data_IF_255029262216
#
_entry.id   IF_255029262216
#
_cell.length_a   1.000
_cell.length_b   1.000
_cell.length_c   1.000
_cell.angle_alpha   90.00
_cell.angle_beta   90.00
_cell.angle_gamma   90.00
#
_symmetry.space_group_name_H-M   'P 1'
#
loop_
_entity.id
_entity.type
_entity.pdbx_description
1 polymer ?
#
# COMPACT_ATOMS: atom_id res chain seq x y z
N UNK A 1 -11.74 -9.64 17.26
CA UNK A 1 -11.82 -9.17 15.77
C UNK A 1 -11.16 -9.65 14.74
N UNK A 2 -9.97 -9.97 14.88
CA UNK A 2 -9.00 -11.00 14.05
C UNK A 2 -9.55 -12.31 13.53
N UNK A 3 -9.95 -13.24 14.72
CA UNK A 3 -10.92 -14.25 14.67
C UNK A 3 -12.02 -14.07 13.39
N UNK A 4 -12.56 -13.13 13.60
CA UNK A 4 -13.75 -12.51 12.85
C UNK A 4 -13.20 -12.33 11.30
N UNK A 5 -12.53 -12.14 11.18
CA UNK A 5 -11.64 -11.87 9.51
C UNK A 5 -11.32 -12.95 9.27
N UNK A 6 -10.60 -13.86 9.50
CA UNK A 6 -10.16 -15.24 9.22
C UNK A 6 -11.61 -15.95 8.62
N UNK A 7 -12.44 -15.79 9.95
CA UNK A 7 -13.65 -17.10 9.51
C UNK A 7 -14.24 -16.70 8.41
N UNK A 8 -14.74 -15.06 8.05
CA UNK A 8 -15.12 -14.40 7.13
C UNK A 8 -14.47 -15.06 5.52
N UNK A 9 -13.27 -14.87 5.36
CA UNK A 9 -11.94 -15.34 4.51
C UNK A 9 -12.50 -16.72 4.38
N UNK A 10 -12.68 -17.80 5.23
CA UNK A 10 -12.87 -19.11 5.36
C UNK A 10 -14.24 -19.30 4.46
N UNK A 11 -15.31 -18.54 5.41
CA UNK A 11 -16.05 -19.29 4.56
C UNK A 11 -16.80 -18.70 2.97
N UNK A 12 -15.91 -17.37 2.73
CA UNK A 12 -16.28 -17.05 1.66
C UNK A 12 -15.30 -17.86 0.81
N UNK A 13 -14.08 -18.82 0.94
CA UNK A 13 -13.51 -19.52 0.14
C UNK A 13 -14.36 -21.00 0.30
N UNK A 14 -14.98 -21.70 0.99
CA UNK A 14 -15.40 -23.08 1.05
C UNK A 14 -16.65 -22.83 0.57
N UNK A 15 -17.59 -21.36 0.44
CA UNK A 15 -18.45 -20.97 -0.65
C UNK A 15 -18.12 -21.09 -2.30
N UNK A 16 -17.01 -20.12 -2.47
CA UNK A 16 -16.88 -20.44 -3.92
C UNK A 16 -16.53 -21.83 -4.72
N UNK A 17 -16.52 -22.91 -3.56
CA UNK A 17 -16.53 -24.16 -4.22
C UNK A 17 -18.07 -24.93 -4.49
N UNK A 18 -18.77 -24.05 -4.31
CA UNK A 18 -20.37 -24.51 -4.32
C UNK A 18 -20.75 -23.69 -5.73
N UNK A 19 -19.70 -23.16 -6.42
CA UNK A 19 -20.26 -22.57 -7.87
C UNK A 19 -18.67 -23.26 -9.07
N UNK A 20 -19.26 -22.96 -10.13
CA UNK A 20 -19.29 -23.33 -11.12
C UNK A 20 -17.40 -23.06 -11.03
N UNK A 21 -16.91 -24.17 -12.01
CA UNK A 21 -15.17 -23.81 -11.95
C UNK A 21 -14.93 -22.80 -12.22
N UNK A 22 -15.18 -21.51 -13.39
CA UNK A 22 -15.06 -19.91 -13.56
C UNK A 22 -15.42 -19.33 -13.09
N UNK A 23 -16.82 -19.55 -12.00
CA UNK A 23 -16.93 -18.70 -11.24
C UNK A 23 -15.94 -18.49 -9.95
N UNK A 24 -15.72 -19.66 -9.81
CA UNK A 24 -15.04 -20.26 -8.46
C UNK A 24 -13.35 -19.79 -8.39
N UNK A 25 -12.58 -19.89 -9.58
CA UNK A 25 -11.60 -19.52 -9.82
C UNK A 25 -11.27 -17.90 -10.00
N UNK A 26 -12.07 -17.28 -10.31
CA UNK A 26 -12.14 -15.58 -10.40
C UNK A 26 -12.34 -15.31 -9.08
N UNK A 27 -13.07 -15.81 -8.42
CA UNK A 27 -13.85 -15.59 -6.68
C UNK A 27 -12.50 -16.16 -5.94
N UNK A 28 -11.60 -16.97 -6.39
CA UNK A 28 -10.20 -17.88 -5.06
C UNK A 28 -9.20 -16.15 -5.83
N UNK A 29 -9.34 -15.98 -7.14
CA UNK A 29 -8.59 -15.02 -7.07
C UNK A 29 -9.04 -13.16 -6.69
N UNK A 30 -10.11 -13.71 -6.32
CA UNK A 30 -10.40 -12.04 -5.81
C UNK A 30 -10.11 -11.77 -4.20
N UNK A 31 -10.20 -13.30 -3.43
CA UNK A 31 -10.57 -13.71 -1.91
C UNK A 31 -8.05 -13.19 -2.35
N UNK A 32 -7.83 -13.64 -3.16
CA UNK A 32 -5.91 -13.93 -2.91
C UNK A 32 -5.76 -12.45 -2.80
N UNK A 33 -6.03 -11.68 -3.77
CA UNK A 33 -5.71 -10.09 -4.06
C UNK A 33 -6.44 -9.07 -2.97
N UNK A 34 -7.50 -9.69 -2.19
CA UNK A 34 -7.83 -9.24 -1.04
C UNK A 34 -7.06 -8.93 0.01
N UNK A 35 -6.48 -10.03 0.11
CA UNK A 35 -5.39 -10.52 1.50
C UNK A 35 -3.99 -9.69 1.00
N UNK A 36 -3.78 -9.81 0.10
CA UNK A 36 -2.90 -8.87 -0.26
C UNK A 36 -2.79 -7.50 -0.13
N UNK A 37 -4.17 -7.22 0.12
CA UNK A 37 -4.44 -5.22 -0.09
C UNK A 37 -4.23 -5.13 1.56
N UNK A 38 -4.67 -6.08 1.86
CA UNK A 38 -4.54 -5.97 3.96
C UNK A 38 -3.02 -5.56 4.15
N UNK A 39 -1.82 -6.41 3.39
CA UNK A 39 -0.57 -5.75 3.69
C UNK A 39 0.19 -4.33 2.75
N UNK A 40 -0.83 -4.27 1.80
CA UNK A 40 -0.91 -2.95 1.45
C UNK A 40 -0.94 -1.51 2.07
N UNK A 41 -2.17 -1.81 2.71
CA UNK A 41 -3.02 -0.89 3.21
C UNK A 41 -2.25 -0.74 4.49
N UNK A 42 -1.48 -1.59 5.54
CA UNK A 42 -0.67 -1.57 6.37
C UNK A 42 0.20 -0.85 6.13
N UNK A 43 0.75 -1.21 5.05
CA UNK A 43 1.91 -0.16 5.31
C UNK A 43 2.12 1.24 4.69
N UNK A 44 1.04 1.54 3.46
CA UNK A 44 0.09 2.83 3.32
C UNK A 44 0.19 3.91 4.30
N UNK A 45 -0.63 2.95 5.62
CA UNK A 45 -1.42 3.60 6.76
C UNK A 45 0.15 4.28 7.54
N UNK A 46 1.61 3.84 7.28
CA UNK A 46 2.85 4.27 7.96
C UNK A 46 2.30 5.58 7.57
N UNK A 47 2.02 6.39 6.92
CA UNK A 47 1.78 7.61 6.37
C UNK A 47 1.61 8.47 8.02
N UNK A 48 0.61 7.81 8.30
CA UNK A 48 -0.10 8.64 9.55
C UNK A 48 0.41 8.13 10.81
N UNK A 49 0.89 7.36 10.79
CA UNK A 49 1.85 6.69 12.46
C UNK A 49 3.10 6.85 12.13
N UNK A 50 4.25 6.25 11.65
CA UNK A 50 5.84 6.10 11.65
C UNK A 50 6.51 7.26 10.83
N UNK A 51 5.40 7.54 9.85
CA UNK A 51 5.86 9.05 9.11
C UNK A 51 5.79 9.79 9.70
N UNK A 52 4.49 10.24 10.20
CA UNK A 52 4.40 11.53 10.83
C UNK A 52 4.73 11.48 12.00
N UNK A 53 5.17 10.71 12.62
CA UNK A 53 6.17 11.01 13.86
C UNK A 53 7.80 11.34 13.33
N UNK A 54 8.16 10.44 12.71
CA UNK A 54 9.54 10.67 12.22
C UNK A 54 9.35 12.07 11.66
N UNK A 55 8.52 12.91 10.57
CA UNK A 55 8.70 14.10 10.22
C UNK A 55 8.46 15.36 11.41
N UNK A 56 8.00 14.79 12.63
CA UNK A 56 8.23 16.03 13.33
C UNK A 56 9.10 15.68 14.22
N UNK A 57 10.05 14.89 14.50
CA UNK A 57 10.85 14.50 15.53
C UNK A 57 12.54 15.06 14.65
N UNK A 58 12.66 14.47 13.38
CA UNK A 58 13.87 14.01 12.68
C UNK A 58 13.82 14.38 11.78
N UNK A 59 13.20 15.20 10.71
CA UNK A 59 12.81 16.01 9.40
C UNK A 59 12.81 17.34 9.87
N UNK A 60 13.75 17.84 9.28
CA UNK A 60 14.13 19.56 8.78
C UNK A 60 12.71 20.32 8.17
N UNK A 61 12.16 20.39 9.25
CA UNK A 61 10.60 21.34 8.32
C UNK A 61 11.02 23.04 8.03
N UNK A 62 12.12 23.74 8.50
CA UNK A 62 12.48 24.94 7.97
C UNK A 62 12.16 25.05 6.49
N UNK A 63 11.45 26.63 6.18
CA UNK A 63 11.68 26.92 5.30
C UNK A 63 11.88 28.54 4.98
N UNK A 64 12.85 28.51 4.69
CA UNK A 64 13.17 30.71 5.57
C UNK A 64 13.15 30.68 7.02
N UNK A 65 12.43 31.33 7.16
CA UNK A 65 12.21 31.55 8.85
C UNK A 65 10.45 30.79 8.81
N UNK A 66 9.93 30.03 8.18
CA UNK A 66 8.82 29.32 8.52
C UNK A 66 9.28 27.90 9.33
N UNK A 67 8.69 27.37 10.22
CA UNK A 67 8.22 25.94 10.38
C UNK A 67 7.24 25.29 9.61
N UNK A 68 7.27 24.23 8.97
CA UNK A 68 6.14 23.65 8.40
C UNK A 68 5.63 22.86 9.33
N UNK A 69 3.93 22.87 9.72
CA UNK A 69 2.92 21.76 10.39
C UNK A 69 3.62 20.76 9.45
N UNK A 70 3.69 19.52 10.53
CA UNK A 70 3.59 18.52 10.19
C UNK A 70 2.50 17.74 9.41
N UNK A 71 1.29 17.80 9.69
CA UNK A 71 0.22 17.92 8.87
C UNK A 71 0.43 18.31 7.31
N UNK A 72 0.93 19.51 7.02
CA UNK A 72 1.39 19.62 5.44
C UNK A 72 1.63 18.09 4.86
N UNK A 73 2.77 17.73 5.22
CA UNK A 73 3.19 16.69 4.57
C UNK A 73 1.85 15.70 3.96
N UNK A 74 0.70 15.34 5.25
CA UNK A 74 -0.13 14.45 4.37
C UNK A 74 -0.68 15.09 3.68
N UNK A 75 -1.12 16.42 3.42
CA UNK A 75 -1.53 17.18 2.15
C UNK A 75 -0.92 17.03 0.54
N UNK A 76 0.55 16.29 0.90
CA UNK A 76 1.22 16.35 -0.22
C UNK A 76 0.45 15.01 -0.95
N UNK A 77 0.39 14.20 -0.19
CA UNK A 77 -0.50 12.95 -0.76
C UNK A 77 -1.91 13.25 -1.64
N UNK A 78 -2.77 14.71 -1.50
CA UNK A 78 -3.73 14.40 -1.65
C UNK A 78 -3.69 15.32 -3.36
N UNK A 79 -2.21 15.90 -2.93
CA UNK A 79 -2.13 16.81 -4.12
C UNK A 79 -1.55 16.03 -5.10
N UNK A 80 -0.60 15.19 -4.74
CA UNK A 80 -0.20 13.79 -5.95
C UNK A 80 -0.86 13.15 -6.86
N UNK A 81 -2.21 12.54 -5.42
CA UNK A 81 -3.17 12.03 -6.23
C UNK A 81 -3.89 12.94 -7.47
N UNK A 82 -3.95 13.95 -7.09
CA UNK A 82 -4.92 15.45 -8.37
C UNK A 82 -3.88 15.73 -9.35
N UNK A 83 -2.99 15.47 -9.42
CA UNK A 83 -1.69 15.55 -10.45
C UNK A 83 -1.25 14.42 -11.16
N UNK A 84 -1.02 13.12 -10.45
CA UNK A 84 -0.96 12.24 -11.30
C UNK A 84 -2.05 11.23 -11.46
N UNK A 85 -3.40 11.42 -10.33
CA UNK A 85 -4.49 10.58 -11.19
C UNK A 85 -5.11 10.88 -12.44
N UNK A 86 -5.05 12.04 -12.90
CA UNK A 86 -5.26 12.49 -14.35
C UNK A 86 -4.23 11.94 -15.18
N UNK A 87 -2.45 11.99 -14.71
CA UNK A 87 -1.95 10.93 -15.56
C UNK A 87 -2.20 9.91 -16.01
N UNK A 88 -2.09 9.21 -14.58
CA UNK A 88 -2.57 7.76 -14.94
C UNK A 88 -4.23 6.88 -15.47
N UNK A 89 -4.78 7.86 -15.77
CA UNK A 89 -6.25 7.45 -16.27
C UNK A 89 -5.61 7.68 -17.84
N UNK A 90 -4.72 8.46 -18.23
CA UNK A 90 -4.51 8.68 -19.86
C UNK A 90 -3.56 7.47 -19.63
N UNK A 91 -2.93 6.83 -19.04
CA UNK A 91 -1.65 5.95 -18.90
C UNK A 91 -2.55 4.82 -19.43
N UNK A 92 -3.40 4.73 -18.11
CA UNK A 92 -4.22 3.47 -18.52
C UNK A 92 -5.07 3.28 -20.18
N UNK A 93 -5.84 4.31 -20.27
CA UNK A 93 -6.38 4.43 -21.62
C UNK A 93 -5.65 3.94 -22.48
N UNK A 94 -4.18 4.76 -22.80
CA UNK A 94 -3.55 4.27 -23.88
C UNK A 94 -2.83 3.29 -23.81
N UNK A 95 -2.37 2.67 -22.97
CA UNK A 95 -1.99 1.22 -22.60
C UNK A 95 -3.06 -0.16 -22.68
N UNK A 96 -4.80 0.34 -23.07
CA UNK A 96 -5.56 -0.45 -23.24
C UNK A 96 -5.71 -0.19 -24.63
N UNK A 97 -6.35 0.84 -25.32
CA UNK A 97 -5.75 0.87 -26.66
C UNK A 97 -4.54 0.12 -27.32
N UNK A 98 -3.44 -0.11 -26.64
CA UNK A 98 -2.28 -0.50 -27.60
C UNK A 98 -2.65 -2.45 -26.57
N UNK A 99 -3.47 -3.36 -26.26
CA UNK A 99 -3.36 -4.44 -25.93
C UNK A 99 -2.09 -4.44 -24.77
N UNK A 100 -1.83 -3.42 -24.07
CA UNK A 100 -0.56 -3.86 -22.81
C UNK A 100 -1.09 -3.26 -21.84
N UNK A 101 -2.11 -3.44 -21.02
CA UNK A 101 -2.66 -2.74 -19.61
C UNK A 101 -2.25 -3.83 -18.75
N UNK A 102 -1.60 -3.67 -18.23
CA UNK A 102 -0.82 -4.49 -16.68
C UNK A 102 -2.52 -5.22 -16.61
N UNK A 103 -2.10 -6.68 -16.31
CA UNK A 103 -3.31 -7.06 -15.15
C UNK A 103 -3.13 -6.60 -14.11
N UNK A 104 -4.47 -7.05 -13.68
CA UNK A 104 -4.81 -7.05 -11.75
C UNK A 104 -4.25 -7.25 -10.79
N UNK A 105 -3.30 -8.45 -11.13
CA UNK A 105 -2.38 -9.11 -10.03
C UNK A 105 -1.06 -8.65 -10.32
N UNK A 106 -0.50 -7.98 -11.59
CA UNK A 106 0.65 -7.04 -11.78
C UNK A 106 0.74 -5.63 -11.43
N UNK A 107 -0.43 -4.91 -11.15
CA UNK A 107 -0.76 -3.92 -10.43
C UNK A 107 -0.62 -3.95 -9.37
N UNK A 108 -1.13 -5.15 -8.74
CA UNK A 108 -1.07 -5.26 -7.05
C UNK A 108 0.51 -5.40 -6.51
N UNK A 109 1.10 -6.61 -7.33
CA UNK A 109 2.28 -6.34 -6.96
C UNK A 109 3.36 -5.23 -7.37
N UNK A 110 2.77 -4.50 -8.62
CA UNK A 110 3.58 -2.96 -8.72
C UNK A 110 2.94 -1.43 -7.69
N UNK A 111 2.07 -1.69 -7.05
CA UNK A 111 1.51 -0.77 -5.75
C UNK A 111 2.53 -1.36 -4.50
N UNK A 112 2.89 -2.57 -4.58
CA UNK A 112 3.95 -3.19 -3.37
C UNK A 112 5.20 -2.44 -3.51
N UNK A 113 5.90 -2.83 -4.58
CA UNK A 113 7.17 -2.39 -5.11
C UNK A 113 7.58 -0.62 -4.99
N UNK A 114 5.80 -0.04 -5.34
CA UNK A 114 6.27 1.31 -5.33
C UNK A 114 6.21 1.91 -3.37
N UNK A 115 5.18 1.04 -2.49
CA UNK A 115 5.82 1.22 -1.56
C UNK A 115 7.33 0.67 -0.82
N UNK A 116 7.75 -0.18 -1.51
CA UNK A 116 9.00 -0.93 -1.17
C UNK A 116 10.28 0.46 -1.55
N UNK A 117 9.83 1.35 -2.72
CA UNK A 117 11.09 2.18 -2.69
C UNK A 117 10.65 3.63 -2.20
N UNK A 118 9.34 3.41 -1.86
CA UNK A 118 9.16 4.49 -0.81
C UNK A 118 9.65 4.50 0.38
N UNK A 119 9.71 3.81 1.01
CA UNK A 119 10.57 2.98 2.35
C UNK A 119 11.71 2.89 2.28
N UNK A 120 12.24 2.65 1.41
CA UNK A 120 13.87 3.00 0.58
C UNK A 120 14.04 4.07 1.12
N UNK A 121 13.38 5.06 0.59
CA UNK A 121 13.95 6.36 0.06
C UNK A 121 13.70 6.93 1.52
N UNK A 122 12.70 6.68 2.74
CA UNK A 122 12.91 6.94 3.70
C UNK A 122 14.11 6.77 4.69
N UNK A 123 14.29 5.47 4.57
CA UNK A 123 15.34 4.47 5.36
C UNK A 123 16.77 5.44 4.79
N UNK A 124 16.92 6.13 3.64
CA UNK A 124 18.04 6.56 3.11
C UNK A 124 17.95 7.91 3.52
N UNK A 125 16.64 8.76 3.89
CA UNK A 125 16.69 10.06 4.79
C UNK A 125 17.05 10.03 6.33
N UNK A 126 17.27 8.81 6.58
CA UNK A 126 17.57 8.19 8.21
C UNK A 126 18.91 8.48 8.06
N UNK A 127 19.80 7.89 7.18
CA UNK A 127 21.14 8.19 6.81
C UNK A 127 21.98 9.21 6.66
N UNK A 128 21.26 10.00 5.61
CA UNK A 128 21.71 11.31 5.65
C UNK A 128 21.15 12.59 5.84
N UNK A 129 21.62 13.17 6.70
CA UNK A 129 21.46 14.00 7.90
C UNK A 129 21.94 15.25 7.33
N UNK A 130 21.31 16.46 7.32
CA UNK A 130 22.28 17.61 7.38
C UNK A 130 23.17 17.62 8.56
N UNK A 131 23.81 19.42 8.03
CA UNK A 131 24.65 19.63 8.95
C UNK A 131 24.08 19.99 10.65
N UNK A 132 22.66 19.77 10.43
CA UNK A 132 22.13 20.29 12.16
C UNK A 132 21.75 18.72 12.43
N UNK A 133 21.74 17.73 11.73
CA UNK A 133 21.89 16.30 12.01
C UNK A 133 20.14 15.91 12.17
N UNK A 134 19.50 17.25 11.23
CA UNK A 134 18.00 16.67 11.07
C UNK A 134 17.86 15.85 9.40
N UNK A 135 17.10 15.59 8.58
CA UNK A 135 16.64 14.43 7.44
C UNK A 135 16.19 15.80 6.94
N UNK A 136 16.38 15.85 6.05
CA UNK A 136 16.33 16.31 4.18
C UNK A 136 14.32 16.19 4.31
N UNK A 137 13.92 17.28 3.80
CA UNK A 137 12.33 16.94 3.55
C UNK A 137 12.32 16.49 2.22
N UNK A 138 12.73 16.44 1.11
CA UNK A 138 12.68 15.98 0.08
C UNK A 138 12.88 14.53 -0.02
N UNK A 139 13.21 13.95 0.93
CA UNK A 139 13.16 12.47 0.93
C UNK A 139 12.01 12.33 1.35
N UNK A 140 11.05 12.83 2.21
CA UNK A 140 9.46 13.07 2.47
C UNK A 140 8.98 12.82 1.10
N UNK A 141 9.30 14.15 1.01
CA UNK A 141 8.24 14.23 -0.34
C UNK A 141 8.52 13.35 -1.58
N UNK A 142 9.84 12.83 -1.53
CA UNK A 142 9.88 11.52 -2.72
C UNK A 142 9.47 10.25 -2.33
N UNK A 143 9.69 10.18 -1.20
CA UNK A 143 8.55 8.68 0.11
C UNK A 143 6.86 9.01 -0.64
N UNK A 144 6.41 9.98 -0.37
CA UNK A 144 4.77 10.19 -0.13
C UNK A 144 4.71 9.98 -1.74
N UNK A 145 5.48 11.04 -2.78
CA UNK A 145 5.25 10.67 -4.34
C UNK A 145 4.72 8.98 -4.51
N UNK A 146 5.88 7.77 -4.13
CA UNK A 146 6.34 6.91 -4.52
C UNK A 146 4.86 6.06 -3.37
N UNK A 147 4.36 6.68 -2.91
CA UNK A 147 3.22 5.73 -2.15
C UNK A 147 2.21 5.65 -2.68
N UNK A 148 1.78 7.50 -3.18
CA UNK A 148 0.83 8.07 -3.78
C UNK A 148 0.49 6.91 -5.18
N UNK A 149 1.42 6.80 -5.75
CA UNK A 149 1.77 6.11 -6.95
C UNK A 149 1.46 4.33 -6.69
N UNK A 150 1.97 3.85 -5.60
CA UNK A 150 1.89 2.75 -5.14
C UNK A 150 0.00 2.62 -4.63
N UNK A 151 -0.79 3.72 -4.16
CA UNK A 151 -2.18 3.37 -4.09
C UNK A 151 -3.14 3.81 -5.66
N UNK A 152 -2.60 4.80 -6.38
CA UNK A 152 -3.18 4.84 -7.45
C UNK A 152 -2.96 4.10 -8.78
N UNK A 153 -2.04 2.27 -8.41
CA UNK A 153 -1.97 1.25 -8.88
C UNK A 153 -3.04 0.21 -8.64
N UNK A 154 -3.64 0.46 -7.14
CA UNK A 154 -4.45 -0.26 -6.16
C UNK A 154 -5.67 -0.05 -6.12
N UNK A 155 -5.89 1.01 -5.90
CA UNK A 155 -7.89 1.47 -5.24
C UNK A 155 -8.32 1.38 -6.59
N UNK A 156 -8.37 2.20 -7.95
CA UNK A 156 -9.30 1.65 -8.82
C UNK A 156 -9.34 0.46 -9.21
N UNK A 157 -8.19 -0.07 -9.18
CA UNK A 157 -8.45 -1.74 -9.28
C UNK A 157 -9.03 -2.56 -8.00
N UNK A 158 -9.00 -2.29 -7.28
CA UNK A 158 -9.23 -3.13 -6.14
C UNK A 158 -10.98 -3.15 -5.75
N UNK A 159 -11.43 -1.87 -6.19
CA UNK A 159 -12.59 -1.91 -6.46
C UNK A 159 -13.40 -2.62 -7.52
N UNK A 160 -12.79 -2.25 -8.43
CA UNK A 160 -13.53 -3.08 -9.79
C UNK A 160 -13.20 -4.47 -10.30
N UNK A 161 -12.30 -4.88 -9.28
CA UNK A 161 -11.90 -6.25 -9.49
C UNK A 161 -13.24 -7.06 -8.66
N UNK A 162 -13.54 -6.40 -7.36
CA UNK A 162 -14.55 -7.10 -7.05
C UNK A 162 -16.05 -7.43 -7.32
N UNK A 163 -16.63 -5.79 -8.12
CA UNK A 163 -17.56 -6.37 -9.62
C UNK A 163 -17.37 -6.91 -10.95
N UNK A 164 -16.30 -7.44 -11.29
CA UNK A 164 -15.95 -8.31 -12.62
C UNK A 164 -15.82 -9.63 -12.17
N UNK A 165 -14.90 -9.94 -11.10
CA UNK A 165 -14.26 -11.52 -10.74
C UNK A 165 -15.38 -12.06 -9.72
N UNK A 166 -16.58 -11.25 -9.51
CA UNK A 166 -17.36 -11.65 -8.41
C UNK A 166 -18.80 -12.39 -8.77
N UNK A 167 -19.27 -12.86 -8.78
CA UNK A 167 -20.96 -13.06 -9.04
C UNK A 167 -22.14 -11.94 -8.38
N UNK A 168 -22.47 -11.35 -9.51
CA UNK A 168 -23.56 -10.19 -9.08
C UNK A 168 -24.11 -10.39 -7.92
N UNK A 169 -24.95 -11.46 -7.39
CA UNK A 169 -25.29 -11.74 -6.24
C UNK A 169 -24.73 -11.68 -4.65
N UNK A 170 -23.32 -11.79 -5.26
CA UNK A 170 -22.22 -11.96 -4.02
C UNK A 170 -21.34 -10.48 -4.15
N UNK A 171 -21.27 -9.53 -5.13
CA UNK A 171 -20.72 -8.50 -4.86
C UNK A 171 -20.57 -7.73 -3.46
N UNK A 172 -21.91 -7.41 -3.36
CA UNK A 172 -22.29 -6.63 -2.02
C UNK A 172 -21.36 -6.72 -0.67
N UNK A 173 -21.70 -8.44 -0.60
CA UNK A 173 -20.88 -9.69 0.50
C UNK A 173 -19.23 -9.23 0.30
N UNK A 174 -18.76 -9.28 -1.17
CA UNK A 174 -17.45 -8.94 -1.28
C UNK A 174 -17.19 -7.46 -1.31
N UNK A 175 -17.84 -6.49 -1.58
CA UNK A 175 -17.64 -4.91 -1.49
C UNK A 175 -17.22 -4.65 -0.12
N UNK A 176 -18.34 -5.81 0.99
CA UNK A 176 -17.60 -5.73 2.79
C UNK A 176 -16.89 -6.28 3.10
N UNK A 177 -16.49 -7.22 2.26
CA UNK A 177 -14.83 -7.62 2.42
C UNK A 177 -13.99 -7.07 2.62
N UNK A 178 -13.80 -6.44 1.18
CA UNK A 178 -12.39 -5.44 0.74
C UNK A 178 -12.76 -4.44 2.21
N UNK A 179 -13.30 -3.61 2.47
CA UNK A 179 -13.33 -3.02 3.65
C UNK A 179 -13.16 -3.52 4.94
N UNK A 180 -13.73 -4.62 5.04
CA UNK A 180 -13.05 -5.35 6.28
C UNK A 180 -11.79 -5.44 6.13
N UNK A 181 -11.35 -6.08 4.83
CA UNK A 181 -10.06 -6.30 4.28
C UNK A 181 -8.88 -4.31 4.99
N UNK A 182 -9.43 -3.48 5.07
CA UNK A 182 -9.11 -2.09 4.82
C UNK A 182 -8.96 -2.26 6.00
N UNK A 183 -9.84 -2.27 6.89
CA UNK A 183 -9.79 -2.30 8.74
C UNK A 183 -8.77 -3.20 9.39
N UNK A 184 -8.37 -4.29 8.45
CA UNK A 184 -7.38 -5.47 9.29
C UNK A 184 -6.09 -4.59 8.85
N UNK A 185 -5.80 -3.71 7.86
CA UNK A 185 -4.70 -3.13 7.17
C UNK A 185 -4.18 -2.00 8.06
N UNK A 186 -5.13 -1.07 8.57
CA UNK A 186 -5.46 -0.05 9.61
C UNK A 186 -4.70 -0.68 10.67
N UNK A 187 -5.75 -1.99 11.49
CA UNK A 187 -5.03 -2.49 12.61
C UNK A 187 -3.61 -3.03 12.57
N UNK A 188 -3.53 -3.41 10.91
CA UNK A 188 -2.22 -4.18 11.46
C UNK A 188 -0.86 -3.12 11.21
N UNK A 189 -1.44 -2.08 10.74
CA UNK A 189 -0.64 -0.61 10.61
C UNK A 189 -0.21 -0.23 11.85
N UNK A 190 -0.84 -0.37 13.05
CA UNK A 190 -0.76 0.01 14.16
C UNK A 190 0.00 -0.72 15.11
N UNK A 191 -0.15 -2.34 14.78
CA UNK A 191 0.71 -2.99 15.33
C UNK A 191 1.93 -2.98 14.77
N UNK A 192 2.34 -3.16 13.47
CA UNK A 192 3.70 -2.36 12.55
C UNK A 192 4.11 -1.20 12.91
N UNK A 193 3.45 -0.13 13.27
CA UNK A 193 4.14 1.45 13.58
C UNK A 193 4.73 0.91 15.04
N UNK A 194 4.56 0.11 16.26
CA UNK A 194 5.29 -0.14 16.95
C UNK A 194 7.04 -0.28 16.86
N UNK A 195 6.88 -0.85 15.96
CA UNK A 195 9.09 -0.78 15.25
C UNK A 195 9.67 0.51 15.25
N UNK A 196 8.67 1.51 14.98
CA UNK A 196 9.15 3.06 14.76
C UNK A 196 8.96 3.26 16.51
N UNK A 197 8.63 2.73 17.34
CA UNK A 197 8.12 3.82 18.64
C UNK A 197 9.69 3.77 19.58
N UNK A 198 9.39 5.35 20.29
CA UNK A 198 10.73 5.97 20.67
C UNK A 198 10.21 5.66 22.49
N UNK A 199 10.74 5.43 22.98
CA UNK A 199 11.12 5.34 24.26
C UNK A 199 10.79 6.83 25.00
N UNK A 200 10.05 7.46 25.99
CA UNK A 200 9.63 8.71 26.31
C UNK A 200 11.39 9.44 26.83
N UNK A 201 12.15 8.50 27.02
CA UNK A 201 13.63 9.04 27.74
C UNK A 201 14.58 9.21 26.27
N UNK A 202 14.35 8.99 25.30
CA UNK A 202 15.61 8.69 24.35
C UNK A 202 14.88 10.72 23.40
N UNK A 203 15.94 11.67 23.41
CA UNK A 203 15.80 12.94 22.75
C UNK A 203 17.15 12.92 21.93
N UNK A 204 17.97 12.19 21.66
CA UNK A 204 19.28 12.39 20.96
C UNK A 204 19.00 11.90 19.69
N UNK A 205 18.69 13.10 18.31
CA UNK A 205 18.44 12.64 17.11
C UNK A 205 19.27 11.41 16.26
N UNK A 206 20.24 11.15 16.61
CA UNK A 206 20.85 10.23 15.69
C UNK A 206 20.21 8.61 16.40
N UNK A 207 19.94 8.58 17.47
CA UNK A 207 18.97 6.84 18.28
C UNK A 207 17.70 7.61 17.51
N UNK A 208 16.85 8.53 17.24
CA UNK A 208 15.89 8.36 17.14
C UNK A 208 15.76 8.57 15.28
N UNK A 209 16.63 8.47 14.89
CA UNK A 209 17.11 8.29 13.28
C UNK A 209 17.51 6.92 12.91
N UNK A 210 17.91 6.18 13.64
CA UNK A 210 18.01 4.63 13.85
C UNK A 210 17.11 4.37 14.16
N UNK A 211 16.12 4.29 15.20
CA UNK A 211 14.92 3.69 15.19
C UNK A 211 14.10 3.75 14.07
N UNK A 212 14.13 4.54 13.40
CA UNK A 212 13.67 4.74 12.56
C UNK A 212 13.60 4.17 11.24
N UNK A 213 14.87 4.27 10.84
CA UNK A 213 16.00 3.69 10.03
C UNK A 213 15.51 2.37 9.73
N UNK A 214 15.74 1.47 10.68
CA UNK A 214 15.11 0.22 11.33
C UNK A 214 13.91 -0.28 11.03
N UNK A 215 12.85 0.58 11.30
CA UNK A 215 11.54 0.26 11.00
C UNK A 215 11.31 0.45 9.75
N UNK A 216 11.45 1.88 8.90
CA UNK A 216 11.80 2.15 7.67
C UNK A 216 12.35 0.32 6.33
N UNK A 217 13.59 0.07 7.00
CA UNK A 217 14.46 -0.71 6.30
C UNK A 217 13.43 -2.65 6.54
N UNK A 218 12.34 -2.48 7.67
CA UNK A 218 11.67 -3.47 8.21
C UNK A 218 10.21 -3.38 6.96
N UNK A 219 9.68 -2.26 6.91
CA UNK A 219 8.79 -1.76 5.81
C UNK A 219 8.92 -2.03 4.72
N UNK A 220 10.06 -1.82 3.98
CA UNK A 220 10.63 -2.15 2.69
C UNK A 220 10.83 -3.49 2.44
N UNK A 221 11.67 -4.28 3.15
CA UNK A 221 11.32 -5.64 3.45
C UNK A 221 10.19 -6.69 3.37
N UNK A 222 9.46 -6.15 4.17
CA UNK A 222 8.15 -6.75 3.87
C UNK A 222 7.45 -6.10 2.50
N UNK A 223 7.19 -5.31 2.28
CA UNK A 223 6.75 -4.71 1.02
C UNK A 223 7.61 -5.54 -0.23
N UNK A 224 9.03 -5.42 -0.48
CA UNK A 224 9.20 -6.32 -1.25
C UNK A 224 9.19 -7.66 -1.05
N UNK A 225 9.14 -8.48 -0.09
CA UNK A 225 8.74 -9.77 -0.18
C UNK A 225 7.47 -10.12 -0.22
N UNK A 226 6.43 -9.24 0.28
CA UNK A 226 5.18 -9.12 -0.11
C UNK A 226 4.96 -9.42 -1.68
N UNK A 227 5.53 -8.39 -2.22
CA UNK A 227 5.82 -7.67 -3.90
C UNK A 227 6.26 -8.61 -4.18
N UNK A 228 7.35 -9.44 -4.40
CA UNK A 228 7.84 -10.46 -5.32
C UNK A 228 7.25 -11.85 -4.96
N UNK A 229 6.33 -12.22 -3.73
CA UNK A 229 5.26 -13.30 -3.45
C UNK A 229 4.22 -12.93 -4.23
N UNK A 230 3.76 -11.70 -4.61
CA UNK A 230 2.57 -11.09 -5.29
C UNK A 230 2.57 -11.32 -6.86
N UNK A 231 4.15 -11.13 -7.27
CA UNK A 231 4.71 -10.94 -8.68
C UNK A 231 4.85 -12.70 -9.41
N UNK A 232 5.73 -13.44 -8.14
CA UNK A 232 5.43 -15.13 -8.67
C UNK A 232 4.00 -15.71 -9.11
N UNK A 233 3.19 -14.99 -8.23
CA UNK A 233 1.92 -15.65 -8.03
C UNK A 233 0.86 -14.93 -9.05
N UNK A 234 1.10 -14.31 -9.80
CA UNK A 234 0.77 -13.55 -11.25
C UNK A 234 0.19 -14.24 -12.17
N UNK A 235 1.11 -14.99 -12.80
CA UNK A 235 0.65 -15.77 -13.90
C UNK A 235 -0.19 -16.86 -13.35
N UNK A 236 -0.47 -17.33 -12.32
CA UNK A 236 -1.63 -18.47 -11.61
C UNK A 236 -2.42 -17.69 -11.58
N UNK A 237 -2.72 -16.06 -11.00
CA UNK A 237 -4.23 -15.61 -10.61
C UNK A 237 -4.17 -15.39 -12.03
N UNK A 238 -3.55 -14.75 -13.13
CA UNK A 238 -4.33 -14.57 -14.80
C UNK A 238 -4.79 -15.71 -15.07
N UNK A 239 -4.06 -17.01 -14.90
CA UNK A 239 -4.88 -18.06 -15.37
C UNK A 239 -6.23 -18.54 -14.49
N UNK A 240 -6.26 -17.99 -13.29
CA UNK A 240 -7.75 -18.28 -12.62
C UNK A 240 -8.43 -17.09 -13.22
N UNK A 241 -8.25 -16.22 -13.48
CA UNK A 241 -9.22 -14.90 -13.78
C UNK A 241 -9.97 -15.19 -15.59
N UNK A 242 -9.15 -16.03 -15.91
CA UNK A 242 -9.17 -16.29 -17.73
C UNK A 242 -8.78 -14.91 -18.57
N UNK A 243 -7.75 -15.44 -19.18
CA UNK A 243 -7.24 -14.52 -20.55
C UNK A 243 -8.14 -13.54 -21.39
N UNK A 244 -9.35 -13.61 -21.26
CA UNK A 244 -10.24 -13.29 -22.49
C UNK A 244 -11.06 -12.05 -22.09
N UNK A 245 -11.56 -11.00 -20.58
CA UNK A 245 -12.32 -10.40 -20.35
C UNK A 245 -12.44 -9.63 -19.54
N UNK A 246 -11.40 -8.83 -19.43
CA UNK A 246 -11.08 -7.63 -19.07
C UNK A 246 -10.29 -6.75 -19.68
N UNK A 247 -10.49 -5.91 -20.62
CA UNK A 247 -9.82 -5.33 -21.43
C UNK A 247 -10.63 -3.67 -20.80
#
# INVERSE_FOLDING_TARGET
>A
MLGGGCAIFIALFVYAFRHDIAARNKMLACIVLTIVSIIFWALYMQMFFSMNLFIERAVGRHIFDFVLPTPLFLSLESVFIILLGAYFAHLWERLSKKNKNPSIPLKFALSLFALMIAFIIAFCGTKYTTAVGTTNMMFIISAYLFITIGELLLSPVGLAMVTILVPQELTGLMMGVWFVALGLGEKLAGVIANYAAIPKHINALPTIDQIYGHAFFHYALLALICGAVCLVCVPFLNKLIGDHNIQ
#
